data_IF_513037671051
#
_entry.id   IF_513037671051
#
_cell.length_a   1.000
_cell.length_b   1.000
_cell.length_c   1.000
_cell.angle_alpha   90.00
_cell.angle_beta   90.00
_cell.angle_gamma   90.00
#
_symmetry.space_group_name_H-M   'P 1'
#
loop_
_entity.id
_entity.type
_entity.pdbx_description
1 polymer ?
#
# COMPACT_ATOMS: atom_id res chain seq x y z
N UNK A 1 -2.70 23.16 -16.44
CA UNK A 1 -3.58 23.22 -15.95
C UNK A 1 -4.97 22.22 -16.55
N UNK A 2 -5.21 22.35 -17.68
CA UNK A 2 -6.56 21.99 -18.54
C UNK A 2 -6.79 20.47 -18.00
N UNK A 3 -5.19 19.68 -18.92
CA UNK A 3 -4.63 18.40 -19.47
C UNK A 3 -5.06 17.35 -18.40
N UNK A 4 -4.48 18.16 -16.81
CA UNK A 4 -4.86 17.18 -15.74
C UNK A 4 -5.90 17.46 -15.25
N UNK A 5 -6.95 18.35 -15.48
CA UNK A 5 -8.10 18.10 -15.03
C UNK A 5 -9.10 17.60 -15.45
N UNK A 6 -8.68 17.47 -17.33
CA UNK A 6 -9.61 16.37 -18.11
C UNK A 6 -8.85 14.78 -17.88
N UNK A 7 -7.59 14.54 -17.28
CA UNK A 7 -7.33 12.98 -17.17
C UNK A 7 -8.28 12.76 -15.39
N UNK A 8 -8.43 13.70 -15.14
CA UNK A 8 -8.72 13.81 -13.43
C UNK A 8 -10.28 13.41 -13.84
N UNK A 9 -11.10 13.93 -14.68
CA UNK A 9 -12.68 13.88 -15.26
C UNK A 9 -12.79 12.60 -15.76
N UNK A 10 -11.63 12.41 -16.62
CA UNK A 10 -11.53 10.48 -17.03
C UNK A 10 -11.77 9.56 -16.09
N UNK A 11 -11.01 9.93 -15.29
CA UNK A 11 -10.97 8.39 -13.93
C UNK A 11 -11.78 8.94 -13.54
N UNK A 12 -12.61 9.52 -13.26
CA UNK A 12 -13.76 9.47 -12.59
C UNK A 12 -15.02 9.10 -13.01
N UNK A 13 -14.72 8.76 -14.21
CA UNK A 13 -16.20 8.24 -15.22
C UNK A 13 -15.55 6.89 -15.80
N UNK A 14 -14.41 6.48 -15.28
CA UNK A 14 -13.95 4.65 -15.87
C UNK A 14 -15.02 3.77 -15.00
N UNK A 15 -15.04 4.42 -13.92
CA UNK A 15 -15.53 3.37 -12.56
C UNK A 15 -17.02 3.47 -13.03
N UNK A 16 -17.27 2.33 -12.23
CA UNK A 16 -19.43 2.28 -12.62
C UNK A 16 -19.62 1.88 -11.01
N UNK A 17 -20.14 3.07 -10.86
CA UNK A 17 -20.72 2.79 -9.24
C UNK A 17 -19.44 3.27 -8.37
N UNK A 18 -18.42 3.65 -8.80
CA UNK A 18 -17.43 4.03 -8.03
C UNK A 18 -16.73 2.49 -7.86
N UNK A 19 -16.72 1.31 -8.74
CA UNK A 19 -16.40 0.21 -9.05
C UNK A 19 -15.42 0.23 -9.78
N UNK A 20 -14.03 0.23 -9.39
CA UNK A 20 -12.52 -0.29 -10.58
C UNK A 20 -12.01 -1.34 -10.70
N UNK A 21 -12.24 -1.98 -11.52
CA UNK A 21 -11.23 -3.17 -11.72
C UNK A 21 -9.58 -2.93 -12.31
N UNK A 22 -8.68 -3.71 -11.93
CA UNK A 22 -7.24 -3.48 -12.28
C UNK A 22 -6.93 -2.94 -13.58
N UNK A 23 -7.40 -3.57 -14.62
CA UNK A 23 -7.59 -3.13 -16.27
C UNK A 23 -7.68 -1.66 -16.46
N UNK A 24 -8.64 -1.16 -15.85
CA UNK A 24 -9.11 0.14 -16.09
C UNK A 24 -8.04 1.32 -15.15
N UNK A 25 -7.87 0.60 -13.92
CA UNK A 25 -6.78 1.72 -13.56
C UNK A 25 -5.64 1.65 -14.06
N UNK A 26 -4.95 0.39 -14.85
CA UNK A 26 -3.45 0.24 -15.39
C UNK A 26 -4.06 0.70 -16.95
N UNK A 27 -4.34 0.96 -17.77
CA UNK A 27 -5.14 1.20 -18.59
C UNK A 27 -4.87 2.96 -18.67
N UNK A 28 -5.95 3.47 -17.70
CA UNK A 28 -5.33 5.15 -17.28
C UNK A 28 -4.09 5.32 -16.72
N UNK A 29 -3.30 4.53 -15.83
CA UNK A 29 -2.25 4.62 -15.77
C UNK A 29 -1.30 5.23 -16.90
N UNK A 30 -1.52 4.10 -17.66
CA UNK A 30 -0.67 3.85 -19.15
C UNK A 30 -0.98 5.22 -19.98
N UNK A 31 -2.10 5.26 -20.12
CA UNK A 31 -2.99 6.67 -21.05
C UNK A 31 -1.85 7.68 -20.73
N UNK A 32 -1.72 7.80 -19.70
CA UNK A 32 -1.33 9.01 -18.99
C UNK A 32 -0.28 9.65 -18.38
N UNK A 33 0.19 8.38 -18.57
CA UNK A 33 1.93 8.13 -17.80
C UNK A 33 2.80 9.45 -18.87
N UNK A 34 2.70 10.10 -19.92
CA UNK A 34 3.64 10.89 -20.25
C UNK A 34 3.44 11.99 -19.38
N UNK A 35 2.02 12.64 -19.22
CA UNK A 35 1.94 13.26 -18.64
C UNK A 35 2.04 13.55 -16.84
N UNK A 36 2.00 12.12 -16.24
CA UNK A 36 2.89 12.03 -15.25
C UNK A 36 3.98 12.64 -15.32
N UNK A 37 4.96 11.90 -16.32
CA UNK A 37 6.33 12.02 -16.03
C UNK A 37 6.66 13.70 -16.68
N UNK A 38 6.20 14.13 -17.20
CA UNK A 38 6.62 15.57 -17.15
C UNK A 38 6.05 16.32 -16.11
N UNK A 39 4.66 16.63 -15.71
CA UNK A 39 4.47 17.03 -14.38
C UNK A 39 5.24 16.68 -12.78
N UNK A 40 5.42 15.25 -12.62
CA UNK A 40 6.48 14.74 -11.63
C UNK A 40 7.74 15.81 -12.04
N UNK A 41 8.41 16.19 -13.43
CA UNK A 41 9.79 16.86 -13.18
C UNK A 41 9.29 18.38 -13.05
N UNK A 42 7.98 18.68 -13.51
CA UNK A 42 8.00 20.14 -12.99
C UNK A 42 7.69 20.77 -12.10
N UNK A 43 7.00 19.74 -11.48
CA UNK A 43 6.20 19.46 -9.94
C UNK A 43 7.37 18.69 -8.85
N UNK A 44 8.72 18.36 -9.24
CA UNK A 44 9.43 17.44 -8.42
C UNK A 44 9.46 17.72 -6.87
N UNK A 45 8.90 18.61 -6.61
CA UNK A 45 9.30 19.31 -5.42
C UNK A 45 7.61 18.99 -4.33
N UNK A 46 6.63 17.72 -5.39
CA UNK A 46 5.71 17.63 -4.60
C UNK A 46 5.45 16.13 -4.66
N UNK A 47 6.60 15.78 -5.56
CA UNK A 47 6.99 14.41 -5.43
C UNK A 47 8.23 13.36 -4.15
N UNK A 48 8.90 14.37 -4.03
CA UNK A 48 9.88 13.98 -2.90
C UNK A 48 9.77 14.39 -1.82
N UNK A 49 9.51 13.32 -0.81
CA UNK A 49 9.66 13.60 0.30
C UNK A 49 10.15 14.37 1.17
N UNK A 50 11.10 15.12 1.16
CA UNK A 50 12.66 15.71 1.22
C UNK A 50 11.79 17.00 1.45
N UNK A 51 11.04 17.74 0.52
CA UNK A 51 10.52 19.40 0.41
C UNK A 51 9.56 19.71 2.07
N UNK A 52 9.81 20.73 2.63
CA UNK A 52 8.90 21.20 3.66
C UNK A 52 7.92 21.53 3.38
N UNK A 53 6.78 21.22 4.64
CA UNK A 53 5.44 21.49 4.38
C UNK A 53 4.87 22.70 3.89
N UNK A 54 5.67 24.00 3.90
CA UNK A 54 5.25 25.22 3.25
C UNK A 54 5.60 25.34 1.66
N UNK A 55 6.66 24.47 1.08
CA UNK A 55 6.68 24.52 -0.20
C UNK A 55 5.64 23.53 -1.27
N UNK A 56 4.91 22.75 -0.01
CA UNK A 56 4.21 21.87 -0.76
C UNK A 56 2.61 22.69 -0.85
N UNK A 57 2.48 23.29 0.60
CA UNK A 57 1.39 24.34 0.19
C UNK A 57 1.29 25.79 -1.25
N UNK A 58 2.20 26.34 -1.07
CA UNK A 58 2.29 26.77 -2.25
C UNK A 58 2.30 26.54 -3.89
N UNK A 59 2.44 24.97 -4.13
CA UNK A 59 2.48 24.78 -4.76
C UNK A 59 0.64 23.95 -5.04
N UNK A 60 0.23 23.61 -4.01
CA UNK A 60 -1.07 23.07 -4.32
C UNK A 60 -1.93 24.46 -4.63
N UNK A 61 -1.64 25.38 -4.03
CA UNK A 61 -2.38 27.08 -4.44
C UNK A 61 -2.31 26.96 -5.58
N UNK A 62 -1.27 27.10 -6.07
CA UNK A 62 -0.90 28.19 -7.92
C UNK A 62 -1.31 26.62 -8.64
N UNK A 63 -1.16 25.45 -8.27
CA UNK A 63 -1.49 24.44 -9.56
C UNK A 63 -2.71 23.12 -9.31
N UNK A 64 -3.25 23.33 -8.38
CA UNK A 64 -4.08 22.41 -7.18
C UNK A 64 -4.21 21.00 -8.09
N UNK A 65 -4.77 21.22 -9.77
CA UNK A 65 -4.99 19.75 -10.58
C UNK A 65 -4.10 19.49 -11.03
N UNK A 66 -2.54 20.13 -10.74
CA UNK A 66 -1.36 19.33 -11.33
C UNK A 66 -1.07 18.25 -10.19
N UNK A 67 -1.19 19.22 -8.50
CA UNK A 67 -1.09 18.19 -7.49
C UNK A 67 -1.80 16.83 -7.37
N UNK A 68 -3.17 17.21 -7.33
CA UNK A 68 -4.28 15.89 -7.24
C UNK A 68 -3.98 15.01 -8.33
N UNK A 69 -3.77 15.39 -9.77
CA UNK A 69 -3.15 14.51 -11.13
C UNK A 69 -1.96 13.52 -10.49
N UNK A 70 -1.04 14.14 -9.55
CA UNK A 70 -0.05 13.29 -8.88
C UNK A 70 -0.20 12.86 -8.38
N UNK A 71 -1.12 12.86 -7.29
CA UNK A 71 -1.61 12.24 -5.90
C UNK A 71 -2.58 11.09 -6.22
N UNK A 72 -3.13 11.30 -7.21
CA UNK A 72 -4.22 9.95 -7.91
C UNK A 72 -3.55 9.52 -8.80
N UNK A 73 -2.90 9.53 -9.52
CA UNK A 73 -1.53 8.74 -10.10
C UNK A 73 -0.82 7.62 -9.54
N UNK A 74 -0.05 8.44 -8.51
CA UNK A 74 0.92 7.80 -7.53
C UNK A 74 -0.28 6.99 -6.34
N UNK A 75 -1.16 6.85 -5.99
CA UNK A 75 -2.38 6.12 -5.13
C UNK A 75 -2.62 4.79 -5.98
N UNK A 76 -2.96 5.23 -7.89
CA UNK A 76 -3.56 4.36 -8.64
C UNK A 76 -1.75 3.15 -8.82
N UNK A 77 -1.09 3.63 -9.20
CA UNK A 77 0.44 3.01 -9.35
C UNK A 77 0.87 2.26 -8.57
N UNK A 78 0.63 2.76 -7.20
CA UNK A 78 0.75 1.93 -5.66
C UNK A 78 -0.09 0.41 -6.05
N UNK A 79 -1.28 0.79 -5.87
CA UNK A 79 -1.82 -0.34 -6.26
C UNK A 79 -1.65 -1.49 -7.07
N UNK A 80 -1.67 -0.70 -8.71
CA UNK A 80 -1.32 -1.44 -9.35
C UNK A 80 0.12 -2.57 -9.19
N UNK A 81 0.78 -1.82 -8.49
CA UNK A 81 2.20 -2.60 -8.18
C UNK A 81 2.06 -3.70 -7.23
N UNK A 82 1.03 -3.40 -6.13
CA UNK A 82 0.54 -4.73 -5.49
C UNK A 82 0.42 -6.00 -6.36
N UNK A 83 -0.91 -5.71 -7.36
CA UNK A 83 -1.53 -6.76 -8.07
C UNK A 83 -0.78 -7.11 -9.26
N UNK A 84 0.30 -6.18 -9.80
CA UNK A 84 1.51 -7.44 -10.21
C UNK A 84 2.25 -8.29 -9.84
N UNK A 85 2.57 -7.69 -8.32
CA UNK A 85 3.00 -9.03 -7.50
C UNK A 85 2.26 -10.17 -7.56
N UNK A 86 1.14 -10.04 -7.52
CA UNK A 86 -0.18 -11.12 -6.88
C UNK A 86 0.51 -12.48 -7.69
N UNK A 87 0.68 -13.13 -8.45
CA UNK A 87 1.64 -14.01 -9.31
C UNK A 87 3.26 -14.65 -8.45
N UNK A 88 3.98 -13.51 -8.02
CA UNK A 88 5.05 -13.99 -7.12
C UNK A 88 4.39 -14.15 -5.69
N UNK A 89 3.40 -13.81 -5.18
CA UNK A 89 2.70 -13.70 -3.46
C UNK A 89 2.40 -15.53 -3.75
N UNK A 90 1.33 -15.58 -4.91
CA UNK A 90 0.79 -16.97 -4.88
C UNK A 90 2.00 -18.16 -4.87
N UNK A 91 3.52 -17.94 -5.63
CA UNK A 91 4.29 -18.76 -5.82
C UNK A 91 5.01 -18.92 -4.45
N UNK A 92 5.01 -18.01 -3.96
CA UNK A 92 5.56 -17.86 -2.41
C UNK A 92 4.67 -18.85 -1.19
N UNK A 93 3.48 -18.70 -1.35
CA UNK A 93 2.61 -19.12 -0.67
C UNK A 93 2.46 -20.98 -0.83
N UNK A 94 2.60 -21.23 -2.12
CA UNK A 94 2.85 -22.59 -2.34
C UNK A 94 4.18 -23.05 -1.55
N UNK A 95 5.47 -22.22 -1.52
CA UNK A 95 6.19 -23.06 -0.45
C UNK A 95 6.23 -22.84 0.98
N UNK A 96 5.61 -21.63 1.09
CA UNK A 96 5.25 -21.41 2.55
C UNK A 96 4.31 -22.98 3.31
N UNK A 97 3.06 -23.31 2.40
CA UNK A 97 2.67 -24.14 2.63
C UNK A 97 3.06 -25.81 2.84
N UNK A 98 4.49 -25.99 2.23
CA UNK A 98 5.10 -27.15 1.97
C UNK A 98 6.44 -26.74 2.83
N UNK A 99 6.67 -26.00 3.57
CA UNK A 99 7.32 -25.83 4.96
C UNK A 99 6.89 -25.31 6.39
N UNK A 100 5.83 -24.90 6.12
CA UNK A 100 5.40 -24.23 7.64
C UNK A 100 5.41 -25.48 9.13
N UNK A 101 5.72 -26.76 8.49
CA UNK A 101 5.93 -26.91 9.93
C UNK A 101 7.28 -27.82 10.24
N UNK A 102 8.50 -26.95 9.35
CA UNK A 102 9.42 -27.01 9.35
C UNK A 102 10.04 -25.72 10.11
N UNK A 103 10.48 -25.79 10.95
CA UNK A 103 10.68 -24.42 11.71
C UNK A 103 12.14 -23.98 11.21
N UNK A 104 13.19 -24.88 10.77
CA UNK A 104 13.92 -24.55 9.66
C UNK A 104 13.74 -23.78 8.48
N UNK A 105 13.37 -24.41 7.93
CA UNK A 105 13.09 -24.32 6.28
C UNK A 105 12.40 -22.66 6.52
N UNK A 106 11.04 -22.72 7.40
CA UNK A 106 10.50 -21.45 7.74
C UNK A 106 10.76 -20.24 8.30
N UNK A 107 12.17 -20.38 9.16
CA UNK A 107 12.80 -18.91 9.59
C UNK A 107 13.78 -19.05 8.61
N UNK A 108 13.95 -19.56 7.36
CA UNK A 108 14.62 -19.10 6.48
C UNK A 108 14.46 -18.25 5.61
N UNK A 109 12.85 -19.42 4.81
CA UNK A 109 11.65 -18.02 4.06
C UNK A 109 11.74 -16.89 5.07
N UNK A 110 10.77 -16.51 5.98
CA UNK A 110 10.83 -15.62 6.89
C UNK A 110 12.07 -14.59 6.85
N UNK A 111 13.15 -14.91 6.97
CA UNK A 111 14.25 -14.02 6.78
C UNK A 111 14.67 -13.87 5.50
N UNK A 112 13.78 -14.48 4.32
CA UNK A 112 14.20 -14.18 3.04
C UNK A 112 13.34 -12.70 2.67
N UNK A 113 12.08 -12.79 3.16
CA UNK A 113 11.46 -12.19 3.05
C UNK A 113 10.93 -11.19 4.09
N UNK A 114 11.40 -11.00 4.84
CA UNK A 114 11.69 -9.55 6.16
C UNK A 114 11.98 -8.68 5.46
N UNK A 115 12.96 -8.42 4.24
CA UNK A 115 13.04 -7.03 3.84
C UNK A 115 11.78 -6.27 2.83
N UNK A 116 10.88 -7.48 2.39
CA UNK A 116 10.00 -7.13 1.67
C UNK A 116 8.63 -6.80 3.09
N UNK A 117 9.13 -7.04 3.71
CA UNK A 117 8.15 -6.04 5.19
C UNK A 117 8.91 -4.58 5.09
N UNK A 118 9.20 -4.16 4.36
CA UNK A 118 9.43 -2.43 4.21
C UNK A 118 7.82 -1.83 4.70
N UNK A 119 8.02 -0.93 4.50
CA UNK A 119 6.98 0.58 4.93
C UNK A 119 6.48 0.22 4.38
N UNK A 120 6.42 0.17 2.87
CA UNK A 120 5.18 0.27 1.59
C UNK A 120 4.29 -0.66 1.99
N UNK A 121 4.75 -2.60 2.64
CA UNK A 121 3.78 -3.03 2.40
C UNK A 121 2.79 -3.28 3.67
N UNK A 122 3.67 -2.90 5.25
CA UNK A 122 2.94 -2.32 6.40
C UNK A 122 1.97 -1.02 5.85
N UNK A 123 2.43 -0.53 5.32
CA UNK A 123 0.84 1.00 4.79
C UNK A 123 0.08 0.35 4.06
N UNK A 124 0.00 -0.61 2.91
CA UNK A 124 -0.82 -1.10 2.38
C UNK A 124 -2.07 -2.11 2.98
N UNK A 125 -1.12 -2.47 4.13
CA UNK A 125 -2.02 -3.20 5.05
C UNK A 125 -2.67 -2.80 5.83
N UNK A 126 -2.30 -1.55 6.52
CA UNK A 126 -2.30 -0.63 7.54
C UNK A 126 -3.63 0.11 6.94
N UNK A 127 -3.45 0.77 5.59
CA UNK A 127 -4.40 1.54 4.95
C UNK A 127 -5.81 1.16 4.34
N UNK A 128 -5.45 -0.21 3.61
CA UNK A 128 -6.33 -0.89 3.12
C UNK A 128 -7.14 -2.25 3.47
N UNK A 129 -6.44 -2.77 5.16
CA UNK A 129 -7.18 -3.54 5.21
C UNK A 129 -7.53 -3.73 6.89
N UNK A 130 -6.65 -2.70 7.64
CA UNK A 130 -7.23 -2.35 8.78
C UNK A 130 -8.16 -1.23 8.94
N UNK A 131 -7.79 -0.37 8.28
CA UNK A 131 -8.12 1.21 8.27
C UNK A 131 -9.57 1.39 7.33
N UNK A 132 -9.79 0.59 6.94
CA UNK A 132 -10.48 0.47 5.84
C UNK A 132 -11.97 0.09 6.36
N UNK A 133 -12.52 1.46 7.09
CA UNK A 133 -13.66 1.44 8.21
C UNK A 133 -14.45 0.18 8.48
N UNK A 134 -14.10 -0.46 9.67
CA UNK A 134 -15.44 -1.71 9.83
C UNK A 134 -17.03 -1.49 9.31
N UNK A 135 -17.17 -2.43 8.97
CA UNK A 135 -18.70 -2.37 8.37
C UNK A 135 -18.71 -2.07 6.90
N UNK A 136 -18.64 -1.83 5.66
CA UNK A 136 -19.17 -1.19 4.75
C UNK A 136 -17.87 -2.15 3.70
N UNK A 137 -18.41 -3.28 2.80
CA UNK A 137 -17.51 -4.24 1.61
C UNK A 137 -16.31 -4.67 2.55
N UNK A 138 -16.55 -5.65 3.04
CA UNK A 138 -15.41 -7.02 3.58
C UNK A 138 -14.71 -7.42 2.10
N UNK A 139 -15.49 -7.39 0.86
CA UNK A 139 -15.14 -7.66 -0.20
C UNK A 139 -14.46 -6.42 -1.37
N UNK A 140 -14.13 -5.29 -0.95
CA UNK A 140 -13.62 -4.45 -1.40
C UNK A 140 -12.04 -3.26 -0.72
N UNK A 141 -11.42 -3.13 -1.90
CA UNK A 141 -10.33 -2.67 -1.16
C UNK A 141 -10.54 -0.83 -1.18
N UNK A 142 -10.68 -0.17 -0.09
CA UNK A 142 -11.65 1.30 -0.78
C UNK A 142 -10.55 2.39 -0.78
N UNK A 143 -10.08 3.50 -1.90
CA UNK A 143 -9.44 4.48 -1.59
C UNK A 143 -10.18 5.45 -1.75
N UNK A 144 -9.26 6.56 -0.99
CA UNK A 144 -9.44 7.92 -0.79
C UNK A 144 -8.69 9.26 -1.83
N UNK A 145 -9.36 9.82 -2.77
CA UNK A 145 -8.76 10.77 -3.29
C UNK A 145 -9.05 12.08 -2.94
N UNK A 146 -8.38 13.50 -3.06
CA UNK A 146 -8.62 14.50 -2.47
C UNK A 146 -9.24 15.73 -3.52
N UNK A 147 -10.04 15.24 -3.67
CA UNK A 147 -11.08 16.46 -4.68
C UNK A 147 -11.47 18.23 -4.55
N UNK A 148 -11.13 18.83 -5.89
CA UNK A 148 -11.58 20.26 -5.45
C UNK A 148 -12.62 21.05 -4.48
N UNK A 149 -12.19 22.14 -3.62
CA UNK A 149 -13.25 22.50 -2.49
C UNK A 149 -13.70 21.30 -1.27
N UNK A 150 -12.35 20.92 -1.06
CA UNK A 150 -12.21 19.76 -0.03
C UNK A 150 -13.42 18.44 0.04
N UNK A 151 -13.55 18.29 -1.52
CA UNK A 151 -14.52 16.80 -1.54
C UNK A 151 -13.49 15.42 -1.48
N UNK A 152 -14.03 14.54 -0.61
CA UNK A 152 -13.14 13.67 -0.83
C UNK A 152 -14.11 12.70 -2.07
N UNK A 153 -13.36 11.85 -3.04
CA UNK A 153 -14.25 10.99 -3.53
C UNK A 153 -12.97 9.50 -2.94
N UNK A 154 -14.18 8.43 -3.10
CA UNK A 154 -14.04 7.48 -2.55
C UNK A 154 -14.29 6.52 -3.51
N UNK A 155 -13.65 5.60 -4.03
CA UNK A 155 -13.26 4.81 -5.14
C UNK A 155 -13.10 2.80 -4.45
N UNK A 156 -13.53 2.08 -5.57
CA UNK A 156 -13.50 0.95 -4.71
C UNK A 156 -12.69 -0.25 -5.79
N UNK A 157 -12.09 -1.06 -5.04
CA UNK A 157 -11.54 -2.10 -6.12
C UNK A 157 -11.78 -3.75 -5.54
N UNK A 158 -11.56 -4.75 -6.59
CA UNK A 158 -12.22 -5.72 -5.96
C UNK A 158 -10.94 -6.21 -4.84
N UNK A 159 -11.39 -7.15 -3.78
CA UNK A 159 -10.09 -7.68 -3.32
C UNK A 159 -9.70 -9.10 -3.44
N UNK A 160 -10.57 -9.97 -4.41
CA UNK A 160 -10.17 -10.85 -5.20
C UNK A 160 -9.03 -10.64 -6.26
N UNK A 161 -8.97 -9.39 -6.22
CA UNK A 161 -7.96 -8.90 -7.51
C UNK A 161 -6.36 -9.31 -6.56
N UNK A 162 -6.84 -9.57 -5.10
CA UNK A 162 -4.99 -9.30 -4.20
C UNK A 162 -5.33 -10.66 -2.99
N UNK A 163 -6.03 -11.50 -3.68
CA UNK A 163 -6.27 -12.38 -2.25
C UNK A 163 -4.98 -13.23 -1.95
N UNK A 164 -3.52 -13.62 -2.47
CA UNK A 164 -2.45 -14.02 -2.50
C UNK A 164 -1.82 -12.92 -1.71
N UNK A 165 -1.69 -11.81 -2.55
CA UNK A 165 -0.97 -10.64 -1.48
C UNK A 165 -1.79 -10.38 -0.32
N UNK A 166 -2.88 -10.69 0.00
CA UNK A 166 -3.85 -10.63 1.19
C UNK A 166 -3.05 -11.75 2.38
N UNK A 167 -3.46 -12.55 1.93
CA UNK A 167 -3.26 -14.10 2.57
C UNK A 167 -1.38 -14.06 2.93
N UNK A 168 -0.57 -13.89 1.97
CA UNK A 168 0.68 -13.43 2.34
C UNK A 168 1.43 -12.95 3.50
N UNK A 169 0.56 -11.44 3.23
CA UNK A 169 0.80 -10.46 4.40
C UNK A 169 0.25 -10.62 5.68
N UNK A 170 -1.11 -11.59 5.49
CA UNK A 170 -1.33 -11.71 6.98
C UNK A 170 -0.76 -12.93 7.66
N UNK A 171 0.49 -14.17 6.92
CA UNK A 171 0.72 -15.13 7.58
C UNK A 171 1.92 -14.79 7.57
N UNK A 172 2.67 -13.17 7.04
CA UNK A 172 3.92 -12.56 7.49
C UNK A 172 3.66 -12.18 8.52
N UNK A 173 2.33 -11.15 9.13
CA UNK A 173 2.03 -10.28 10.38
C UNK A 173 2.15 -11.23 11.19
N UNK A 174 1.71 -12.74 11.14
CA UNK A 174 1.46 -13.55 12.18
C UNK A 174 2.99 -14.15 12.67
N UNK A 175 3.48 -14.30 11.65
CA UNK A 175 5.05 -14.59 12.40
C UNK A 175 5.74 -13.64 12.99
N UNK A 176 5.82 -12.62 12.38
CA UNK A 176 6.75 -11.27 13.05
C UNK A 176 5.90 -11.64 14.34
N UNK A 177 4.45 -10.78 14.45
CA UNK A 177 4.12 -10.82 15.80
C UNK A 177 4.08 -11.45 16.77
N UNK A 178 4.28 -13.04 16.18
CA UNK A 178 4.63 -13.90 17.19
C UNK A 178 6.24 -14.50 17.54
N UNK A 179 6.91 -13.58 16.83
CA UNK A 179 8.30 -14.03 17.07
C UNK A 179 8.85 -12.70 17.85
N UNK A 180 8.13 -11.45 17.53
CA UNK A 180 8.25 -10.28 18.47
C UNK A 180 7.82 -10.74 19.92
N UNK A 181 6.51 -11.45 20.07
CA UNK A 181 6.12 -11.85 21.20
C UNK A 181 7.20 -12.72 22.05
N UNK A 182 7.65 -13.54 21.54
CA UNK A 182 8.92 -14.91 21.72
C UNK A 182 9.84 -13.57 22.55
N UNK A 183 10.40 -12.99 21.55
CA UNK A 183 11.86 -12.40 21.99
C UNK A 183 11.69 -11.00 22.91
N UNK A 184 10.29 -10.86 23.14
CA UNK A 184 10.11 -9.68 24.42
C UNK A 184 10.26 -10.61 25.75
N UNK A 185 9.24 -11.70 25.42
CA UNK A 185 9.12 -12.57 26.74
C UNK A 185 10.72 -12.92 27.16
N UNK A 186 11.35 -13.56 26.21
CA UNK A 186 12.61 -14.24 26.64
C UNK A 186 14.16 -12.88 27.07
N UNK A 187 13.65 -11.84 26.96
CA UNK A 187 14.01 -10.56 27.42
C UNK A 187 14.04 -10.34 28.83
N UNK A 188 12.19 -10.60 29.20
CA UNK A 188 11.75 -10.03 30.54
C UNK A 188 11.89 -11.65 31.48
N UNK A 189 12.25 -12.57 30.91
CA UNK A 189 12.18 -13.99 31.81
C UNK A 189 13.89 -13.78 31.86
N UNK A 190 15.08 -13.46 31.85
CA UNK A 190 15.96 -12.83 31.97
C UNK A 190 16.74 -12.28 32.80
N UNK A 191 15.91 -11.29 34.25
CA UNK A 191 16.44 -10.73 35.03
C UNK A 191 16.22 -10.98 36.74
N UNK A 192 15.93 -12.65 36.72
CA UNK A 192 15.40 -13.21 38.21
C UNK A 192 15.92 -13.80 38.76
N UNK A 193 17.63 -13.92 37.77
CA UNK A 193 18.66 -14.83 38.65
C UNK A 193 19.97 -13.79 39.09
N UNK A 194 19.95 -12.79 39.95
CA UNK A 194 21.14 -12.56 40.56
C UNK A 194 20.31 -11.73 41.91
N UNK A 195 19.93 -12.45 43.18
CA UNK A 195 20.31 -12.37 44.23
C UNK A 195 19.70 -13.52 45.16
N UNK A 196 20.10 -14.85 45.04
CA UNK A 196 19.79 -15.54 46.27
C UNK A 196 21.71 -15.75 46.78
N UNK A 197 21.74 -15.96 48.12
CA UNK A 197 22.52 -16.54 49.18
C UNK A 197 23.56 -16.08 49.12
N UNK A 198 24.06 -15.55 50.51
CA UNK A 198 25.11 -15.36 51.61
C UNK A 198 25.92 -14.47 51.30
#
# INVERSE_FOLDING_TARGET
>A
METSRKAMNEFLRLGVDRLYNIAMIEWWLLKHSDLYKKLAIDHRFIVDERFSSTYLRTEVDKYPNNVRFLEVYDCLDKISKYQRRESFFKNELEIYYKIQHNLTELNLWMKKHFKMWDKSYVLFVVENLYYGELGLNENHIKQTIHLPETKFYKFFIDKSDFENTIEFLFIFEDHFYFNNLIENKFVEGKQDDIYTNN
#
